data_IF_679171109869
#
_entry.id   IF_679171109869
#
_cell.length_a   1.000
_cell.length_b   1.000
_cell.length_c   1.000
_cell.angle_alpha   90.00
_cell.angle_beta   90.00
_cell.angle_gamma   90.00
#
_symmetry.space_group_name_H-M   'P 1'
#
loop_
_entity.id
_entity.type
_entity.pdbx_description
1 polymer ?
#
# COMPACT_ATOMS: atom_id res chain seq x y z
N UNK A 1 -8.29 -23.06 16.08
CA UNK A 1 -7.68 -22.88 14.97
C UNK A 1 -8.69 -23.95 14.31
N UNK A 2 -8.65 -24.28 12.76
CA UNK A 2 -8.63 -24.97 12.22
C UNK A 2 -7.78 -25.51 11.77
N UNK A 3 -7.54 -26.71 11.21
CA UNK A 3 -6.38 -27.96 11.17
C UNK A 3 -5.30 -27.70 10.71
N UNK A 4 -5.06 -26.73 9.48
CA UNK A 4 -4.53 -26.16 8.53
C UNK A 4 -3.49 -25.82 9.29
N UNK A 5 -3.07 -24.75 10.11
CA UNK A 5 -1.72 -24.36 10.99
C UNK A 5 -1.59 -25.33 12.21
N UNK A 6 -2.01 -26.70 12.65
CA UNK A 6 -1.90 -28.02 13.08
C UNK A 6 -0.03 -27.58 13.58
N UNK A 7 0.07 -27.57 15.24
CA UNK A 7 1.07 -27.86 15.14
C UNK A 7 2.06 -26.48 15.09
N UNK A 8 1.61 -25.40 15.06
CA UNK A 8 2.30 -24.35 14.94
C UNK A 8 2.09 -23.06 15.68
N UNK A 9 2.71 -23.24 16.67
CA UNK A 9 2.70 -21.90 18.00
C UNK A 9 2.46 -20.33 17.64
N UNK A 10 2.13 -19.65 18.36
CA UNK A 10 2.35 -18.28 17.94
C UNK A 10 3.78 -17.93 18.34
N UNK A 11 3.94 -16.86 17.46
CA UNK A 11 5.52 -16.50 17.00
C UNK A 11 5.70 -15.33 18.05
N UNK A 12 7.07 -15.69 18.43
CA UNK A 12 7.51 -14.35 19.66
C UNK A 12 8.51 -14.21 19.55
N UNK A 13 9.01 -12.63 20.01
CA UNK A 13 10.31 -12.51 20.03
C UNK A 13 10.96 -13.00 21.06
N UNK A 14 12.28 -13.48 20.25
CA UNK A 14 13.18 -13.91 20.92
C UNK A 14 14.85 -13.34 20.77
N UNK A 15 14.66 -11.97 20.22
CA UNK A 15 15.97 -11.46 20.30
C UNK A 15 17.18 -12.16 19.01
N UNK A 16 18.15 -10.79 18.95
CA UNK A 16 18.85 -11.16 17.34
C UNK A 16 19.71 -12.21 17.46
N UNK A 17 19.60 -12.43 18.60
CA UNK A 17 20.65 -13.91 18.31
C UNK A 17 20.04 -15.20 18.53
N UNK A 18 18.93 -15.41 18.43
CA UNK A 18 18.02 -16.20 18.35
C UNK A 18 18.27 -17.35 17.31
N UNK A 19 18.46 -18.98 17.65
CA UNK A 19 18.69 -19.93 16.25
C UNK A 19 17.47 -20.62 15.96
N UNK A 20 16.13 -19.88 16.85
CA UNK A 20 15.12 -20.39 16.50
C UNK A 20 14.69 -20.50 14.98
N UNK A 21 14.57 -21.37 14.10
CA UNK A 21 13.80 -21.11 12.68
C UNK A 21 12.68 -20.53 12.32
N UNK A 22 11.32 -20.21 13.80
CA UNK A 22 10.67 -19.54 13.28
C UNK A 22 10.35 -18.61 14.19
N UNK A 23 11.08 -17.66 14.49
CA UNK A 23 10.69 -16.76 15.67
C UNK A 23 11.41 -14.93 14.88
N UNK A 24 10.48 -13.93 15.83
CA UNK A 24 10.74 -13.03 15.73
C UNK A 24 12.26 -12.55 16.12
N UNK A 25 13.21 -11.97 15.48
CA UNK A 25 14.83 -11.14 16.00
C UNK A 25 14.69 -9.97 15.97
N UNK A 26 14.08 -8.93 15.41
CA UNK A 26 13.53 -7.93 15.59
C UNK A 26 12.48 -7.23 15.91
N UNK A 27 11.39 -7.76 15.37
CA UNK A 27 9.92 -7.52 15.74
C UNK A 27 9.79 -7.71 17.04
N UNK A 28 9.71 -6.67 17.70
CA UNK A 28 9.65 -6.69 19.81
C UNK A 28 7.78 -5.90 19.50
N UNK A 29 6.92 -6.42 19.42
CA UNK A 29 5.01 -5.32 19.45
C UNK A 29 5.34 -4.79 20.30
N UNK A 30 5.94 -4.69 22.05
CA UNK A 30 5.83 -4.09 23.11
C UNK A 30 6.95 -3.23 23.11
N UNK A 31 7.99 -3.54 21.76
CA UNK A 31 9.15 -2.07 21.99
C UNK A 31 8.88 -1.03 22.00
N UNK A 32 9.25 0.11 22.31
CA UNK A 32 8.92 1.85 22.69
C UNK A 32 10.21 2.11 21.82
N UNK A 33 9.49 2.80 20.50
CA UNK A 33 10.70 3.17 19.94
C UNK A 33 10.19 4.84 19.79
N UNK A 34 10.67 6.08 20.59
CA UNK A 34 10.12 7.04 21.22
C UNK A 34 8.91 6.83 21.83
N UNK A 35 7.34 7.13 21.16
CA UNK A 35 6.44 7.71 22.19
C UNK A 35 5.26 6.65 21.73
N UNK A 36 5.46 5.50 20.54
CA UNK A 36 4.68 4.21 20.63
C UNK A 36 5.54 3.12 20.80
N UNK A 37 4.17 1.98 20.79
CA UNK A 37 5.15 0.93 20.59
C UNK A 37 5.30 0.23 19.34
N UNK A 38 6.08 -0.26 19.10
CA UNK A 38 6.84 -0.86 17.27
C UNK A 38 5.09 -1.33 16.60
N UNK A 39 4.58 -1.78 17.08
CA UNK A 39 3.03 -2.31 16.75
C UNK A 39 2.18 -0.70 16.05
N UNK A 40 2.39 -0.15 16.94
CA UNK A 40 1.54 0.71 16.78
C UNK A 40 2.03 1.70 15.72
N UNK A 41 3.41 2.06 15.28
CA UNK A 41 4.13 2.35 14.43
C UNK A 41 3.85 1.75 12.98
N UNK A 42 4.43 0.33 13.19
CA UNK A 42 4.20 -0.58 11.77
C UNK A 42 2.81 -1.28 11.52
N UNK A 43 1.73 -1.05 12.44
CA UNK A 43 0.45 -1.27 11.91
C UNK A 43 0.54 -2.54 11.19
N UNK A 44 1.02 -3.59 11.22
CA UNK A 44 0.82 -4.65 10.24
C UNK A 44 -0.14 -5.40 10.11
N UNK A 45 -0.31 -5.41 8.66
CA UNK A 45 -1.51 -6.13 7.54
C UNK A 45 -1.27 -7.14 6.76
N UNK A 46 -2.38 -8.02 6.98
CA UNK A 46 -2.28 -9.38 6.29
C UNK A 46 -3.16 -8.95 4.55
N UNK A 47 -2.62 -9.19 3.31
CA UNK A 47 -3.56 -9.26 2.20
C UNK A 47 -3.82 -10.63 2.53
N UNK A 48 -5.62 -10.35 2.15
CA UNK A 48 -6.40 -11.88 2.26
C UNK A 48 -6.07 -12.45 0.90
N UNK A 49 -6.70 -11.83 -0.25
CA UNK A 49 -6.05 -12.70 -1.64
C UNK A 49 -4.71 -13.26 -1.72
N UNK A 50 -3.65 -12.54 -1.40
CA UNK A 50 -2.57 -13.95 -1.83
C UNK A 50 -1.85 -14.83 -0.54
N UNK A 51 -2.75 -14.35 0.45
CA UNK A 51 -2.27 -15.29 1.78
C UNK A 51 -3.42 -16.72 1.53
N UNK A 52 -4.97 -16.63 0.96
CA UNK A 52 -5.93 -17.63 1.24
C UNK A 52 -6.40 -17.58 -0.27
N UNK A 53 -6.62 -16.56 -1.14
CA UNK A 53 -7.26 -16.38 -2.33
C UNK A 53 -6.75 -17.11 -3.29
N UNK A 54 -4.95 -16.91 -4.07
CA UNK A 54 -4.44 -16.80 -4.82
C UNK A 54 -3.85 -18.74 -5.11
N UNK A 55 -4.61 -18.98 -5.83
CA UNK A 55 -3.93 -20.91 -5.70
C UNK A 55 -2.54 -21.08 -6.35
N UNK A 56 -1.66 -20.13 -6.05
CA UNK A 56 -0.08 -20.73 -6.88
C UNK A 56 -0.64 -20.54 -8.52
N UNK A 57 -1.42 -20.44 -9.35
CA UNK A 57 -1.05 -20.25 -10.49
C UNK A 57 -0.62 -18.91 -11.49
N UNK A 58 0.22 -19.12 -12.77
CA UNK A 58 0.71 -17.89 -13.22
C UNK A 58 -0.02 -17.96 -14.84
N UNK A 59 0.62 -17.16 -15.42
CA UNK A 59 0.17 -17.11 -17.15
C UNK A 59 0.69 -18.53 -17.71
N UNK A 60 1.15 -19.67 -17.29
CA UNK A 60 2.18 -20.64 -18.08
C UNK A 60 1.76 -22.18 -17.24
N UNK A 61 1.06 -22.08 -15.91
CA UNK A 61 0.43 -22.96 -15.00
C UNK A 61 -0.63 -22.65 -14.29
N UNK A 62 -1.28 -23.78 -13.95
CA UNK A 62 -2.72 -23.61 -13.06
C UNK A 62 -2.13 -23.89 -11.75
N UNK A 63 -3.47 -23.88 -10.88
CA UNK A 63 -3.19 -24.31 -9.41
C UNK A 63 -2.34 -25.30 -8.78
N UNK A 64 -1.73 -24.74 -7.71
CA UNK A 64 -0.40 -25.39 -7.38
C UNK A 64 -0.30 -25.61 -5.89
N UNK A 65 -1.75 -24.55 -4.83
CA UNK A 65 -2.02 -25.14 -3.38
C UNK A 65 -3.47 -25.43 -3.57
N UNK A 66 -3.06 -26.72 -2.63
CA UNK A 66 -4.37 -27.52 -2.16
C UNK A 66 -5.00 -27.13 -0.53
N UNK A 67 -5.72 -26.12 -0.71
CA UNK A 67 -5.77 -25.63 0.56
C UNK A 67 -7.11 -26.03 1.08
N UNK A 68 -7.82 -26.53 2.11
CA UNK A 68 -9.09 -26.81 2.14
C UNK A 68 -9.78 -26.12 2.16
N UNK A 69 -9.87 -24.98 1.70
CA UNK A 69 -11.31 -23.58 1.66
C UNK A 69 -10.73 -23.09 -0.08
N UNK A 70 -10.64 -24.10 -1.00
CA UNK A 70 -10.34 -23.49 -2.39
C UNK A 70 -12.27 -23.69 -3.34
N UNK A 71 -13.44 -23.95 -1.96
CA UNK A 71 -14.42 -24.53 -2.70
C UNK A 71 -15.22 -22.80 -3.29
N UNK A 72 -15.83 -22.84 -4.13
CA UNK A 72 -16.98 -22.09 -4.31
C UNK A 72 -18.18 -21.73 -3.63
N UNK A 73 -18.41 -21.81 -2.43
CA UNK A 73 -19.34 -21.76 -1.80
C UNK A 73 -19.06 -21.21 -0.43
N UNK A 74 -20.44 -20.42 0.44
CA UNK A 74 -19.95 -20.29 1.77
C UNK A 74 -19.67 -21.01 2.83
N UNK A 75 -19.42 -22.20 2.64
CA UNK A 75 -18.98 -23.11 3.81
C UNK A 75 -17.52 -22.70 3.59
N UNK A 76 -16.54 -23.02 2.32
CA UNK A 76 -15.43 -22.70 1.92
C UNK A 76 -15.10 -21.15 2.08
N UNK A 77 -15.79 -20.40 2.16
CA UNK A 77 -15.44 -18.76 2.51
C UNK A 77 -15.20 -18.54 3.98
N UNK A 78 -16.30 -19.29 4.82
CA UNK A 78 -16.30 -19.31 6.18
C UNK A 78 -14.97 -20.32 6.99
N UNK A 79 -14.39 -21.22 6.39
CA UNK A 79 -13.54 -22.14 6.31
C UNK A 79 -12.13 -21.14 6.11
N UNK A 80 -12.02 -20.31 4.79
CA UNK A 80 -10.26 -19.47 4.58
C UNK A 80 -10.71 -18.57 5.75
N UNK A 81 -12.33 -17.84 6.26
CA UNK A 81 -11.82 -16.79 7.68
C UNK A 81 -11.74 -17.51 8.47
N UNK A 82 -12.08 -18.51 8.87
CA UNK A 82 -11.47 -19.12 10.19
C UNK A 82 -10.19 -19.51 10.24
N UNK A 83 -9.24 -19.49 9.00
CA UNK A 83 -7.73 -20.23 8.36
C UNK A 83 -7.07 -19.12 8.87
N UNK A 84 -7.64 -17.77 8.18
CA UNK A 84 -7.43 -16.39 8.23
C UNK A 84 -6.86 -15.64 9.70
N UNK A 85 -7.95 -15.85 10.38
CA UNK A 85 -7.94 -15.63 11.99
C UNK A 85 -7.26 -16.45 12.83
N UNK A 86 -6.22 -17.49 12.22
CA UNK A 86 -5.67 -18.78 12.70
C UNK A 86 -4.08 -18.05 12.53
N UNK A 87 -3.96 -17.78 10.99
CA UNK A 87 -2.67 -16.82 11.09
C UNK A 87 -2.39 -15.60 11.75
N UNK A 88 -3.46 -15.11 11.66
CA UNK A 88 -3.43 -13.54 12.18
C UNK A 88 -2.93 -14.10 14.06
N UNK A 89 -3.62 -15.02 14.27
CA UNK A 89 -3.57 -15.22 15.63
C UNK A 89 -1.95 -15.94 16.12
N UNK A 90 -1.07 -16.73 14.85
CA UNK A 90 0.12 -17.25 15.23
C UNK A 90 1.02 -15.89 14.99
N UNK A 91 0.74 -15.17 13.82
CA UNK A 91 1.85 -13.49 13.74
C UNK A 91 1.57 -12.83 14.74
N UNK A 92 0.97 -12.69 16.08
CA UNK A 92 0.12 -11.46 16.39
C UNK A 92 0.04 -10.66 15.93
N UNK A 93 -0.81 -10.57 14.46
CA UNK A 93 -1.04 -9.36 13.38
C UNK A 93 -1.87 -8.42 14.29
N UNK A 94 -2.44 -7.34 14.13
CA UNK A 94 -3.37 -6.64 14.30
C UNK A 94 -4.16 -6.22 13.65
N UNK A 95 -3.97 -6.04 11.74
CA UNK A 95 -4.55 -5.82 10.61
C UNK A 95 -4.60 -7.21 9.77
N UNK A 96 -6.25 -6.37 8.59
CA UNK A 96 -5.95 -7.57 7.78
C UNK A 96 -6.76 -6.46 6.58
N UNK A 97 -6.31 -7.00 5.30
CA UNK A 97 -7.10 -6.16 4.03
C UNK A 97 -7.87 -7.37 3.29
N UNK A 98 -8.90 -7.02 2.64
CA UNK A 98 -9.86 -7.74 1.88
C UNK A 98 -9.89 -6.88 0.23
N UNK A 99 -10.13 -7.93 -0.72
CA UNK A 99 -11.32 -7.66 -1.26
C UNK A 99 -12.78 -8.52 -1.28
N UNK A 100 -13.64 -7.91 -1.94
CA UNK A 100 -14.92 -8.11 -1.57
C UNK A 100 -14.50 -9.61 -2.68
N UNK A 101 -14.08 -10.06 -3.62
CA UNK A 101 -14.27 -11.50 -4.36
C UNK A 101 -13.41 -12.03 -3.72
N UNK A 102 -12.61 -12.05 -2.13
CA UNK A 102 -11.38 -13.18 -1.96
C UNK A 102 -12.11 -13.55 -0.80
N UNK A 103 -13.16 -13.11 -0.46
CA UNK A 103 -14.08 -13.60 1.05
C UNK A 103 -14.60 -14.33 0.59
N UNK A 104 -15.80 -13.61 -0.23
CA UNK A 104 -17.22 -15.03 -0.24
C UNK A 104 -17.10 -15.08 -2.32
N UNK A 105 -18.08 -16.28 -2.58
CA UNK A 105 -18.21 -16.70 -4.11
C UNK A 105 -18.85 -15.80 -4.47
N UNK A 106 -18.71 -16.02 -6.47
CA UNK A 106 -19.54 -14.90 -6.83
C UNK A 106 -20.88 -15.80 -7.46
N UNK A 107 -22.34 -14.93 -7.09
CA UNK A 107 -23.36 -15.24 -7.19
C UNK A 107 -23.66 -15.21 -8.46
N UNK A 108 -24.56 -15.68 -9.19
CA UNK A 108 -25.34 -15.51 -10.56
C UNK A 108 -25.65 -14.01 -11.14
N UNK A 109 -26.24 -13.56 -10.11
CA UNK A 109 -26.64 -12.35 -10.00
C UNK A 109 -25.88 -11.19 -9.12
N UNK A 110 -26.24 -9.85 -9.09
CA UNK A 110 -25.64 -8.75 -8.39
C UNK A 110 -26.81 -9.21 -6.93
N UNK A 111 -27.71 -9.65 -6.60
CA UNK A 111 -28.38 -9.56 -5.17
C UNK A 111 -27.85 -10.80 -4.85
N UNK A 112 -27.24 -11.77 -5.54
CA UNK A 112 -26.78 -13.04 -4.80
C UNK A 112 -25.62 -12.69 -4.17
N UNK A 113 -24.82 -12.19 -5.68
CA UNK A 113 -23.16 -12.13 -5.07
C UNK A 113 -23.64 -10.87 -3.43
N UNK A 114 -24.25 -9.77 -3.53
CA UNK A 114 -24.59 -9.28 -2.49
C UNK A 114 -25.01 -9.84 -1.03
N UNK A 115 -25.60 -10.79 -0.73
CA UNK A 115 -26.48 -11.62 0.16
C UNK A 115 -24.84 -12.50 0.30
N UNK A 116 -24.18 -13.01 -0.21
CA UNK A 116 -22.73 -14.09 0.10
C UNK A 116 -22.07 -12.79 0.79
N UNK A 117 -21.87 -11.90 -0.03
CA UNK A 117 -20.95 -11.35 1.05
C UNK A 117 -21.22 -10.44 1.86
N UNK A 118 -22.74 -9.61 2.38
CA UNK A 118 -23.06 -9.52 4.02
C UNK A 118 -23.11 -10.85 4.86
N UNK A 119 -23.24 -12.09 3.92
CA UNK A 119 -22.86 -13.21 5.16
C UNK A 119 -21.44 -13.47 5.21
N UNK A 120 -20.71 -13.21 4.97
CA UNK A 120 -19.40 -13.34 4.96
C UNK A 120 -18.83 -12.27 5.97
N UNK A 121 -19.27 -10.87 5.80
CA UNK A 121 -18.77 -9.77 6.68
C UNK A 121 -19.52 -9.94 7.71
N UNK A 122 -20.60 -10.58 7.75
CA UNK A 122 -21.77 -10.79 9.39
C UNK A 122 -20.49 -12.04 10.02
N UNK A 123 -19.83 -13.08 9.38
CA UNK A 123 -18.78 -14.08 9.84
C UNK A 123 -17.69 -13.60 10.57
N UNK A 124 -16.96 -12.48 9.39
CA UNK A 124 -15.86 -11.61 9.81
C UNK A 124 -15.60 -10.93 11.15
N UNK A 125 -17.01 -10.12 11.04
CA UNK A 125 -17.63 -9.42 11.83
C UNK A 125 -17.17 -10.12 13.58
N UNK A 126 -17.91 -11.35 13.80
CA UNK A 126 -17.97 -12.03 15.08
C UNK A 126 -16.45 -12.72 15.53
N UNK A 127 -15.68 -13.05 14.02
CA UNK A 127 -14.34 -13.07 14.27
C UNK A 127 -13.13 -12.35 15.04
N UNK A 128 -13.67 -11.01 14.46
CA UNK A 128 -12.70 -9.91 15.04
C UNK A 128 -13.60 -9.67 16.23
N UNK A 129 -14.18 -9.86 16.76
CA UNK A 129 -14.54 -9.56 18.20
C UNK A 129 -13.95 -10.26 19.01
N UNK A 130 -13.80 -11.40 18.81
CA UNK A 130 -13.44 -12.45 19.38
C UNK A 130 -11.75 -12.69 19.19
N UNK A 131 -11.03 -12.59 18.25
CA UNK A 131 -9.72 -12.24 18.32
C UNK A 131 -9.02 -11.27 18.40
N UNK A 132 -9.82 -10.19 18.14
CA UNK A 132 -9.42 -8.76 18.57
C UNK A 132 -8.41 -7.70 17.63
N UNK A 133 -8.11 -8.98 16.34
CA UNK A 133 -7.98 -8.07 15.21
C UNK A 133 -8.84 -7.33 14.26
N UNK A 134 -8.16 -6.05 13.49
CA UNK A 134 -8.86 -5.23 12.85
C UNK A 134 -8.66 -4.94 11.42
N UNK A 135 -9.50 -4.10 10.55
CA UNK A 135 -9.75 -4.12 9.64
C UNK A 135 -8.76 -2.62 9.20
N UNK A 136 -7.31 -2.54 8.43
CA UNK A 136 -6.92 -1.66 8.10
C UNK A 136 -7.61 -1.11 6.83
N UNK A 137 -7.84 -1.94 5.78
CA UNK A 137 -9.14 -1.09 4.81
C UNK A 137 -9.54 -2.87 4.18
N UNK A 138 -11.02 -2.17 3.51
CA UNK A 138 -11.58 -3.27 2.50
C UNK A 138 -11.53 -2.28 0.91
N UNK A 139 -11.88 -3.39 0.10
CA UNK A 139 -11.69 -2.64 -1.05
C UNK A 139 -12.72 -3.43 -2.17
N UNK A 140 -12.86 -3.16 -3.18
CA UNK A 140 -13.90 -4.04 -4.18
C UNK A 140 -13.06 -4.65 -5.68
N UNK A 141 -12.80 -6.01 -5.64
CA UNK A 141 -12.17 -6.09 -6.89
C UNK A 141 -13.12 -6.09 -8.53
N UNK A 142 -12.49 -4.75 -8.74
CA UNK A 142 -13.06 -4.26 -10.29
C UNK A 142 -12.13 -4.40 -11.12
N UNK A 143 -11.51 -6.23 -11.24
CA UNK A 143 -10.68 -6.36 -12.17
C UNK A 143 -10.30 -7.98 -12.71
N UNK A 144 -10.54 -8.66 -11.57
CA UNK A 144 -10.95 -10.51 -12.22
C UNK A 144 -11.88 -10.37 -12.93
N UNK A 145 -13.26 -10.44 -12.74
CA UNK A 145 -14.17 -10.77 -13.07
C UNK A 145 -14.74 -10.34 -15.14
N UNK A 146 -14.36 -10.89 -15.64
CA UNK A 146 -14.88 -10.82 -17.49
C UNK A 146 -15.53 -9.58 -17.97
N UNK A 147 -16.53 -9.05 -17.06
CA UNK A 147 -17.25 -7.62 -17.03
C UNK A 147 -16.40 -6.65 -17.10
N UNK A 148 -15.10 -6.22 -16.17
CA UNK A 148 -14.31 -5.58 -16.32
C UNK A 148 -13.07 -5.13 -17.42
N UNK A 149 -13.07 -6.08 -18.26
CA UNK A 149 -12.04 -6.27 -19.28
C UNK A 149 -11.65 -5.14 -19.94
N UNK A 150 -12.92 -3.89 -20.02
CA UNK A 150 -12.61 -2.96 -20.50
C UNK A 150 -12.35 -1.60 -19.51
N UNK A 151 -12.17 -1.88 -18.39
CA UNK A 151 -12.39 -1.05 -17.35
C UNK A 151 -13.56 -1.26 -16.42
N UNK A 152 -13.76 -0.52 -15.36
CA UNK A 152 -14.84 -0.16 -14.12
C UNK A 152 -15.46 1.21 -14.67
N UNK A 153 -15.13 1.98 -13.40
CA UNK A 153 -15.24 3.55 -13.72
C UNK A 153 -14.49 4.09 -14.85
N UNK A 154 -13.76 3.11 -15.85
CA UNK A 154 -13.53 4.24 -17.19
C UNK A 154 -14.30 3.22 -18.15
N UNK A 155 -14.82 2.16 -17.77
CA UNK A 155 -15.80 1.64 -18.94
C UNK A 155 -16.53 2.32 -20.01
N UNK A 156 -16.50 1.73 -20.94
CA UNK A 156 -16.85 2.55 -22.69
C UNK A 156 -18.44 1.99 -22.41
N UNK A 157 -19.02 1.29 -21.48
CA UNK A 157 -20.07 0.56 -21.15
C UNK A 157 -20.64 1.26 -19.85
N UNK A 158 -21.65 2.40 -20.02
CA UNK A 158 -22.42 2.90 -18.34
C UNK A 158 -22.78 1.71 -17.61
N UNK A 159 -23.34 0.47 -17.75
CA UNK A 159 -23.87 -0.24 -17.27
C UNK A 159 -22.84 -1.40 -16.19
N UNK A 160 -21.60 -1.13 -16.64
CA UNK A 160 -20.69 -1.74 -16.13
C UNK A 160 -20.26 -0.17 -14.85
N UNK A 161 -20.41 0.72 -15.34
CA UNK A 161 -19.88 1.74 -14.52
C UNK A 161 -20.79 1.74 -13.15
N UNK A 162 -22.42 1.36 -13.37
CA UNK A 162 -23.07 1.45 -12.01
C UNK A 162 -22.84 0.11 -11.68
N UNK A 163 -22.24 -1.02 -12.44
CA UNK A 163 -22.13 -2.27 -11.39
C UNK A 163 -20.70 -1.62 -10.72
N UNK A 164 -19.91 -1.35 -11.20
CA UNK A 164 -18.96 -1.41 -10.33
C UNK A 164 -19.17 0.09 -8.81
N UNK A 165 -19.69 0.80 -9.44
CA UNK A 165 -20.53 1.50 -8.12
C UNK A 165 -21.37 1.41 -7.48
N UNK A 166 -22.10 0.40 -7.65
CA UNK A 166 -23.00 -0.43 -6.67
C UNK A 166 -22.02 -1.54 -5.84
N UNK A 167 -21.19 -1.84 -6.27
CA UNK A 167 -20.04 -3.00 -5.58
C UNK A 167 -19.30 -2.13 -4.39
N UNK A 168 -18.85 -0.71 -4.97
CA UNK A 168 -17.99 0.07 -4.15
C UNK A 168 -18.81 0.57 -2.95
N UNK A 169 -20.14 0.79 -3.07
CA UNK A 169 -20.78 1.41 -2.16
C UNK A 169 -21.09 0.12 -1.04
N UNK A 170 -21.49 -1.36 -1.51
CA UNK A 170 -21.25 -2.32 -0.75
C UNK A 170 -20.44 -2.74 0.39
N UNK A 171 -18.89 -2.55 -0.04
CA UNK A 171 -17.89 -2.62 0.26
C UNK A 171 -17.13 -1.15 1.13
N UNK A 172 -17.58 -0.52 1.02
CA UNK A 172 -16.97 0.98 1.50
C UNK A 172 -18.71 0.61 3.28
N UNK A 173 -19.43 0.46 2.63
CA UNK A 173 -20.38 0.47 3.39
C UNK A 173 -19.47 -0.88 4.75
N UNK A 174 -19.72 -2.03 4.24
CA UNK A 174 -18.97 -2.66 4.66
C UNK A 174 -17.40 -2.88 5.84
N UNK A 175 -16.81 -1.85 4.98
CA UNK A 175 -15.22 -1.86 5.51
C UNK A 175 -15.86 -0.84 6.97
N UNK A 176 -16.99 0.37 6.62
CA UNK A 176 -17.43 1.49 7.64
C UNK A 176 -17.97 0.22 8.61
N UNK A 177 -19.01 -1.24 8.03
CA UNK A 177 -19.04 -1.38 9.40
C UNK A 177 -18.28 -1.98 10.07
N UNK A 178 -17.32 -2.71 9.89
CA UNK A 178 -16.24 -3.48 10.81
C UNK A 178 -15.08 -2.24 10.75
N UNK A 179 -15.24 -1.03 10.88
CA UNK A 179 -14.56 -0.14 11.54
C UNK A 179 -12.97 -0.33 10.98
N UNK A 180 -13.06 -0.27 9.46
CA UNK A 180 -12.01 -0.31 8.72
C UNK A 180 -11.43 1.00 8.82
N UNK A 181 -9.86 1.11 8.87
CA UNK A 181 -9.62 2.52 9.19
C UNK A 181 -9.55 3.06 8.01
N UNK A 182 -9.53 2.50 6.68
CA UNK A 182 -9.03 3.37 5.22
C UNK A 182 -10.33 2.14 4.10
N UNK A 183 -10.11 2.52 2.78
CA UNK A 183 -11.22 1.89 1.88
C UNK A 183 -9.87 2.23 0.83
N UNK A 184 -9.83 1.23 0.22
CA UNK A 184 -8.76 1.27 -1.31
C UNK A 184 -9.41 1.27 -2.62
N UNK A 185 -8.59 1.99 -3.40
CA UNK A 185 -9.27 2.02 -4.91
C UNK A 185 -7.96 1.99 -5.65
N UNK A 186 -7.81 0.25 -6.04
CA UNK A 186 -6.73 0.46 -7.08
C UNK A 186 -7.21 0.07 -8.44
N UNK A 187 -6.46 1.05 -9.47
CA UNK A 187 -7.24 0.69 -10.86
C UNK A 187 -7.10 0.11 -11.85
N UNK A 188 -6.87 -1.39 -11.40
CA UNK A 188 -6.00 -2.55 -11.92
C UNK A 188 -6.82 -2.80 -13.82
N UNK A 189 -8.33 -2.31 -13.75
CA UNK A 189 -8.41 -1.94 -15.64
C UNK A 189 -8.37 -0.81 -15.83
N UNK A 190 -8.73 0.18 -14.61
CA UNK A 190 -8.94 1.63 -15.21
C UNK A 190 -7.39 1.99 -16.10
N UNK A 191 -7.74 1.90 -16.88
CA UNK A 191 -6.25 1.93 -17.81
C UNK A 191 -6.80 1.97 -19.54
N UNK A 192 -5.99 1.51 -20.44
CA UNK A 192 -5.88 1.60 -21.71
C UNK A 192 -5.12 -0.42 -22.18
N UNK A 193 -5.74 -1.14 -23.05
CA UNK A 193 -5.29 -2.08 -24.01
C UNK A 193 -4.18 -1.03 -24.87
N UNK A 194 -5.38 -0.47 -26.03
CA UNK A 194 -4.92 0.10 -27.10
C UNK A 194 -5.54 1.73 -27.09
N UNK A 195 -4.58 2.75 -27.43
CA UNK A 195 -5.25 3.95 -27.91
C UNK A 195 -6.11 4.54 -28.88
N UNK A 196 -6.12 3.43 -30.10
CA UNK A 196 -6.93 3.43 -31.04
C UNK A 196 -8.52 3.43 -30.81
N UNK A 197 -8.61 3.02 -29.80
CA UNK A 197 -10.45 2.85 -29.00
C UNK A 197 -10.06 2.89 -27.74
N UNK A 198 -9.83 4.37 -27.41
CA UNK A 198 -9.32 5.07 -25.91
C UNK A 198 -9.62 6.55 -26.29
N UNK A 199 -11.02 6.94 -25.49
CA UNK A 199 -10.69 8.06 -25.11
C UNK A 199 -10.25 8.94 -23.55
N UNK A 200 -9.30 9.02 -23.66
CA UNK A 200 -8.52 9.25 -22.63
C UNK A 200 -8.99 10.81 -21.81
N UNK A 201 -9.94 11.34 -22.67
CA UNK A 201 -10.29 12.83 -22.19
C UNK A 201 -11.70 12.15 -21.07
N UNK A 202 -12.64 11.66 -21.66
CA UNK A 202 -13.71 11.04 -21.51
C UNK A 202 -13.51 10.09 -19.91
N UNK A 203 -12.46 8.90 -20.60
CA UNK A 203 -12.50 7.78 -19.28
C UNK A 203 -11.85 9.04 -18.15
N UNK A 204 -11.08 9.68 -18.21
CA UNK A 204 -10.61 10.26 -17.08
C UNK A 204 -11.86 11.08 -16.74
N UNK A 205 -12.77 12.12 -17.45
CA UNK A 205 -14.24 12.52 -16.80
C UNK A 205 -14.85 11.43 -15.62
N UNK A 206 -15.03 10.52 -16.25
CA UNK A 206 -15.80 9.35 -15.55
C UNK A 206 -15.23 8.60 -14.27
N UNK A 207 -13.92 8.43 -14.44
CA UNK A 207 -13.22 8.16 -13.02
C UNK A 207 -12.96 9.16 -11.84
N UNK A 208 -12.87 10.53 -12.61
CA UNK A 208 -13.18 11.78 -11.62
C UNK A 208 -14.83 11.42 -11.07
N UNK A 209 -15.48 11.20 -11.82
CA UNK A 209 -16.82 11.65 -11.12
C UNK A 209 -17.07 10.35 -10.31
N UNK A 210 -16.46 9.29 -10.78
CA UNK A 210 -16.85 7.93 -9.45
C UNK A 210 -16.35 8.02 -8.53
N UNK A 211 -14.56 8.68 -8.20
CA UNK A 211 -14.13 9.39 -6.92
C UNK A 211 -15.35 10.03 -6.25
N UNK A 212 -15.72 11.41 -7.01
CA UNK A 212 -16.20 12.28 -6.43
C UNK A 212 -17.74 11.25 -5.78
N UNK A 213 -18.47 10.38 -6.32
CA UNK A 213 -19.39 9.70 -5.63
C UNK A 213 -18.89 8.88 -4.79
N UNK A 214 -17.95 8.16 -4.31
CA UNK A 214 -17.21 7.60 -3.49
C UNK A 214 -16.96 8.71 -1.97
N UNK A 215 -16.58 9.45 -2.47
CA UNK A 215 -15.99 10.68 -1.19
C UNK A 215 -17.59 11.09 -1.31
N UNK A 216 -18.31 11.08 -1.59
CA UNK A 216 -20.38 12.30 -1.29
C UNK A 216 -20.23 11.09 -0.10
N UNK A 217 -20.12 9.56 -1.21
CA UNK A 217 -20.82 8.44 -0.28
C UNK A 217 -20.05 8.27 1.43
N UNK A 218 -18.83 8.33 1.40
CA UNK A 218 -18.37 8.45 2.27
C UNK A 218 -18.72 8.88 3.79
N UNK A 219 -18.43 10.31 3.49
CA UNK A 219 -19.25 11.75 3.87
C UNK A 219 -20.41 11.48 4.18
N UNK A 220 -21.51 10.94 3.70
CA UNK A 220 -23.13 10.61 3.92
C UNK A 220 -22.91 9.36 4.69
N UNK A 221 -22.49 8.64 4.74
CA UNK A 221 -22.43 7.24 5.65
C UNK A 221 -21.63 7.70 6.94
N UNK A 222 -20.73 8.75 6.88
CA UNK A 222 -19.92 8.76 8.41
C UNK A 222 -18.83 7.95 8.88
N UNK A 223 -18.63 7.84 7.39
CA UNK A 223 -17.06 7.24 7.38
C UNK A 223 -15.57 7.89 7.33
N UNK A 224 -14.58 7.66 8.71
CA UNK A 224 -13.92 8.46 8.98
C UNK A 224 -12.59 8.02 8.44
N UNK A 225 -12.34 7.03 7.90
CA UNK A 225 -11.07 6.08 7.20
C UNK A 225 -11.10 7.45 5.96
N UNK A 226 -9.69 7.10 5.28
CA UNK A 226 -8.93 8.10 4.22
C UNK A 226 -9.84 7.01 3.22
N UNK A 227 -9.68 7.37 2.06
CA UNK A 227 -10.28 6.57 0.65
C UNK A 227 -8.58 6.91 0.29
N UNK A 228 -8.03 5.99 -0.53
CA UNK A 228 -6.23 5.43 -0.89
C UNK A 228 -6.85 5.38 -2.65
N UNK A 229 -6.03 5.87 -3.35
CA UNK A 229 -5.79 5.21 -4.42
C UNK A 229 -4.26 4.88 -4.27
N UNK A 230 -4.62 3.82 -5.11
CA UNK A 230 -3.10 2.52 -5.48
C UNK A 230 -2.60 3.16 -6.67
N UNK A 231 -1.00 3.65 -6.77
CA UNK A 231 -0.41 3.81 -7.88
C UNK A 231 0.19 2.68 -8.62
N UNK A 232 -0.12 2.17 -9.78
CA UNK A 232 0.72 1.68 -10.68
C UNK A 232 0.73 2.03 -12.19
N UNK A 233 2.05 1.57 -12.69
CA UNK A 233 2.12 2.24 -14.36
C UNK A 233 1.49 1.24 -15.33
N UNK A 234 1.17 -0.10 -15.19
CA UNK A 234 0.48 -1.31 -15.86
C UNK A 234 0.31 -2.53 -15.41
N UNK A 235 0.10 -2.92 -15.98
CA UNK A 235 -0.14 -4.72 -15.96
C UNK A 235 -1.66 -5.01 -14.75
N UNK A 236 -2.99 -5.71 -15.50
CA UNK A 236 -2.97 -5.92 -16.38
C UNK A 236 -2.81 -4.90 -17.46
N UNK A 237 -3.35 -3.88 -17.08
CA UNK A 237 -3.08 -2.72 -18.62
C UNK A 237 -2.05 -2.33 -18.93
N UNK A 238 -2.08 -2.25 -20.50
CA UNK A 238 -0.88 -1.38 -20.95
C UNK A 238 -0.36 0.19 -20.50
N UNK A 239 -1.33 0.42 -19.88
CA UNK A 239 -1.07 1.51 -19.59
C UNK A 239 -2.27 2.34 -18.49
N UNK A 240 -2.07 2.01 -17.04
CA UNK A 240 -3.03 2.38 -16.13
C UNK A 240 -2.85 3.64 -16.03
N UNK A 241 -4.10 4.37 -15.46
CA UNK A 241 -4.20 5.63 -15.77
C UNK A 241 -3.62 6.35 -13.66
N UNK A 242 -3.53 5.82 -12.98
CA UNK A 242 -2.92 5.78 -11.93
C UNK A 242 -1.71 5.61 -11.45
N UNK A 243 -0.69 5.97 -13.36
CA UNK A 243 0.30 5.57 -12.93
C UNK A 243 1.67 5.29 -11.58
N UNK A 244 1.87 6.65 -11.06
CA UNK A 244 2.57 6.95 -10.07
C UNK A 244 2.09 8.70 -9.51
N UNK A 245 2.77 8.80 -8.07
CA UNK A 245 2.34 9.62 -7.12
C UNK A 245 2.04 10.99 -8.32
N UNK A 246 3.21 11.21 -9.16
CA UNK A 246 2.83 12.17 -9.25
C UNK A 246 1.86 12.79 -10.27
N UNK A 247 1.12 11.76 -11.06
CA UNK A 247 0.61 11.67 -12.14
C UNK A 247 -1.04 11.84 -11.67
N UNK A 248 -1.14 10.86 -10.39
CA UNK A 248 -2.34 10.32 -9.44
C UNK A 248 -2.48 12.23 -8.88
N UNK A 249 -1.34 12.58 -8.33
CA UNK A 249 -1.71 14.24 -7.64
C UNK A 249 -2.42 15.12 -8.81
N UNK A 250 -1.69 15.34 -10.03
CA UNK A 250 -2.45 15.77 -10.75
C UNK A 250 -3.43 15.42 -11.35
N UNK A 251 -4.15 14.37 -11.03
CA UNK A 251 -5.35 13.97 -11.71
C UNK A 251 -6.45 14.42 -10.71
N UNK A 252 -6.11 14.20 -9.10
CA UNK A 252 -6.48 14.67 -8.00
C UNK A 252 -7.23 16.09 -8.06
N UNK A 253 -6.09 17.01 -8.68
CA UNK A 253 -6.31 18.54 -8.53
C UNK A 253 -7.01 18.69 -9.95
N UNK A 254 -6.76 18.22 -10.41
CA UNK A 254 -7.60 18.42 -12.15
C UNK A 254 -9.19 18.51 -11.55
N UNK A 255 -9.72 17.63 -10.49
CA UNK A 255 -10.98 17.15 -10.29
C UNK A 255 -11.20 17.50 -8.72
N UNK A 256 -10.55 18.41 -7.97
CA UNK A 256 -10.57 19.01 -6.86
C UNK A 256 -10.44 17.90 -6.01
N UNK A 257 -9.67 16.70 -5.49
CA UNK A 257 -10.08 15.74 -4.46
C UNK A 257 -9.03 15.59 -3.60
N UNK A 258 -7.74 16.31 -4.01
CA UNK A 258 -6.55 16.51 -3.71
C UNK A 258 -6.35 16.44 -1.86
N UNK A 259 -7.54 16.54 -1.23
CA UNK A 259 -7.63 16.66 0.26
C UNK A 259 -8.70 16.05 0.54
N UNK A 260 -9.19 15.16 -0.07
CA UNK A 260 -10.27 13.75 0.54
C UNK A 260 -9.60 12.32 -0.20
N UNK A 261 -8.22 12.57 -0.41
CA UNK A 261 -8.21 11.35 -0.65
C UNK A 261 -6.78 10.99 -1.00
N UNK A 262 -5.98 10.16 0.12
CA UNK A 262 -5.07 9.97 0.63
C UNK A 262 -4.01 8.51 -0.64
N UNK A 263 -3.08 8.27 -0.81
CA UNK A 263 -2.21 7.37 -1.63
C UNK A 263 -2.00 6.12 -0.55
N UNK A 264 -2.17 4.92 -1.38
CA UNK A 264 -1.82 3.99 -0.75
C UNK A 264 -0.56 3.16 -1.80
N UNK A 265 0.96 2.99 -0.80
CA UNK A 265 2.18 2.97 -2.29
C UNK A 265 3.28 1.85 -2.05
N UNK A 266 2.54 0.79 -3.10
CA UNK A 266 3.20 -0.36 -3.11
C UNK A 266 4.55 0.11 -3.38
N UNK A 267 5.61 -0.99 -3.11
CA UNK A 267 7.25 -1.09 -3.47
C UNK A 267 7.00 -1.42 -4.80
N UNK A 268 6.14 -2.47 -5.00
CA UNK A 268 6.23 -3.27 -6.44
C UNK A 268 5.87 -2.26 -7.63
N UNK A 269 4.99 -1.65 -7.53
CA UNK A 269 4.61 -0.62 -8.42
C UNK A 269 5.10 0.54 -8.52
N UNK A 270 5.95 1.21 -7.67
CA UNK A 270 6.99 2.01 -7.26
C UNK A 270 8.37 1.52 -8.55
N UNK A 271 8.73 0.44 -8.18
CA UNK A 271 9.59 -0.07 -9.01
C UNK A 271 9.44 -0.21 -10.85
N UNK A 272 7.97 -1.15 -10.86
CA UNK A 272 7.62 -0.82 -12.18
C UNK A 272 7.40 0.48 -13.15
N UNK A 273 7.13 1.12 -12.47
CA UNK A 273 7.28 2.97 -12.72
C UNK A 273 8.41 3.47 -13.15
N UNK A 274 9.24 2.75 -12.86
CA UNK A 274 10.94 3.46 -13.06
C UNK A 274 11.09 3.70 -11.58
N UNK A 275 10.89 4.28 -10.45
CA UNK A 275 10.56 4.93 -9.10
C UNK A 275 11.33 4.08 -8.53
N UNK A 276 12.09 4.56 -7.27
CA UNK A 276 12.54 3.50 -5.95
C UNK A 276 11.58 3.98 -4.80
N UNK A 277 11.41 3.23 -4.36
CA UNK A 277 10.02 3.28 -3.52
C UNK A 277 10.18 4.79 -2.22
N UNK A 278 11.13 4.66 -2.03
CA UNK A 278 11.41 6.37 -1.17
C UNK A 278 11.39 7.50 -2.18
N UNK A 279 11.07 7.14 -3.41
CA UNK A 279 11.27 8.46 -4.09
C UNK A 279 9.42 8.80 -4.37
N UNK A 280 8.54 7.47 -4.10
CA UNK A 280 7.16 7.69 -4.25
C UNK A 280 6.71 8.33 -2.77
N UNK A 281 7.23 7.38 -1.72
CA UNK A 281 7.20 8.07 -0.07
C UNK A 281 7.41 9.59 0.03
N UNK A 282 8.47 10.38 -0.42
CA UNK A 282 9.09 11.33 -0.46
C UNK A 282 8.39 12.23 -1.19
N UNK A 283 7.67 11.48 -2.53
CA UNK A 283 6.79 13.02 -3.09
C UNK A 283 5.55 12.89 -2.77
N UNK A 284 4.70 12.11 -1.88
CA UNK A 284 3.67 11.83 -1.44
C UNK A 284 3.60 12.45 -0.19
N UNK A 285 4.81 12.49 0.58
CA UNK A 285 4.52 12.95 1.79
C UNK A 285 4.81 14.37 1.34
N UNK A 286 5.78 15.27 0.34
CA UNK A 286 5.64 16.66 0.17
C UNK A 286 4.50 16.91 -0.06
N UNK A 287 3.84 16.22 -0.93
CA UNK A 287 2.08 16.55 -1.01
C UNK A 287 0.88 16.40 -0.19
N UNK A 288 1.98 15.86 1.09
CA UNK A 288 0.75 15.58 2.13
C UNK A 288 0.04 14.40 1.37
N UNK A 289 0.22 13.46 0.60
CA UNK A 289 -0.76 12.43 0.42
C UNK A 289 -0.62 10.95 1.12
N UNK A 290 0.64 10.95 1.40
CA UNK A 290 0.92 10.03 2.41
C UNK A 290 -0.15 9.62 3.21
N UNK A 291 -1.19 7.76 2.71
CA UNK A 291 -2.01 7.43 3.48
C UNK A 291 -1.68 6.30 4.21
N UNK A 292 -1.03 5.31 3.73
CA UNK A 292 -0.63 3.70 3.75
C UNK A 292 0.37 2.83 3.07
N UNK A 293 0.98 1.99 3.21
CA UNK A 293 1.96 1.63 1.91
C UNK A 293 1.53 0.19 2.08
N UNK A 294 2.03 -0.79 0.78
CA UNK A 294 2.15 -2.05 0.65
C UNK A 294 3.41 -2.24 0.44
N UNK A 295 3.78 -3.41 1.65
CA UNK A 295 5.53 -3.52 1.68
C UNK A 295 5.45 -4.54 0.98
N UNK A 296 5.47 -5.05 -0.38
CA UNK A 296 6.64 -6.19 -1.02
C UNK A 296 7.94 -5.56 -1.29
N UNK A 297 8.32 -6.90 -2.54
CA UNK A 297 9.16 -5.82 -3.48
C UNK A 297 9.09 -6.99 -4.21
N UNK A 298 9.61 -6.13 -6.15
CA UNK A 298 9.52 -6.96 -7.24
C UNK A 298 11.19 -7.06 -7.44
N UNK A 299 11.08 -8.18 -8.23
CA UNK A 299 12.56 -8.79 -8.76
C UNK A 299 12.94 -7.88 -10.03
N UNK A 300 14.16 -6.71 -10.22
CA UNK A 300 14.65 -6.02 -10.71
C UNK A 300 14.93 -6.14 -12.03
N UNK A 301 15.35 -7.78 -12.52
CA UNK A 301 15.26 -8.48 -13.69
C UNK A 301 14.17 -9.00 -14.38
N UNK A 302 12.80 -8.80 -13.55
CA UNK A 302 11.46 -9.26 -14.29
C UNK A 302 10.49 -7.92 -14.35
N UNK A 303 10.32 -7.56 -15.42
CA UNK A 303 9.08 -6.28 -15.62
C UNK A 303 8.07 -6.23 -15.49
N UNK A 304 7.65 -7.15 -14.68
CA UNK A 304 5.80 -7.67 -13.99
C UNK A 304 5.97 -7.52 -12.56
N UNK A 305 4.93 -8.07 -11.78
CA UNK A 305 4.33 -7.93 -10.75
C UNK A 305 4.89 -9.29 -9.92
N UNK A 306 5.45 -9.38 -9.11
CA UNK A 306 6.23 -10.68 -8.72
C UNK A 306 5.57 -10.93 -6.67
N UNK A 307 5.13 -9.92 -6.41
CA UNK A 307 4.37 -10.06 -5.00
C UNK A 307 5.28 -10.66 -4.37
N UNK A 308 6.82 -10.33 -3.87
CA UNK A 308 7.32 -11.25 -3.31
C UNK A 308 7.37 -10.53 -1.63
N UNK A 309 7.24 -11.36 -0.85
CA UNK A 309 7.83 -10.25 0.68
C UNK A 309 9.29 -9.61 0.67
N UNK A 310 8.96 -8.06 1.61
CA UNK A 310 10.44 -7.62 1.56
C UNK A 310 11.71 -8.53 2.20
N UNK A 311 12.79 -8.53 1.73
CA UNK A 311 14.18 -8.69 2.33
C UNK A 311 15.56 -8.37 2.26
N UNK A 312 15.42 -6.79 1.71
CA UNK A 312 16.20 -6.01 1.81
C UNK A 312 16.04 -4.80 3.12
N UNK A 313 17.17 -5.04 4.00
CA UNK A 313 16.56 -3.69 5.55
C UNK A 313 17.04 -2.55 5.29
N UNK A 314 17.80 -2.75 3.96
CA UNK A 314 18.44 -1.32 3.86
C UNK A 314 17.50 -0.50 2.93
N UNK A 315 16.79 -1.18 2.04
CA UNK A 315 15.84 -0.22 1.36
C UNK A 315 14.66 -0.04 2.07
N UNK A 316 14.59 -0.94 3.09
CA UNK A 316 12.96 -0.66 3.91
C UNK A 316 13.05 0.07 4.83
N UNK A 317 14.73 0.80 5.47
CA UNK A 317 15.19 1.61 6.46
C UNK A 317 14.90 3.01 5.51
N UNK A 318 15.15 3.16 4.24
CA UNK A 318 15.47 4.48 3.28
C UNK A 318 13.60 4.26 3.14
N UNK A 319 12.91 3.37 3.22
CA UNK A 319 11.07 3.67 3.05
C UNK A 319 10.66 4.21 4.22
N UNK A 320 10.89 3.69 5.59
CA UNK A 320 10.32 3.94 6.82
C UNK A 320 10.68 5.47 7.08
N UNK A 321 12.18 5.84 6.87
CA UNK A 321 12.50 7.10 6.90
C UNK A 321 12.02 7.90 6.49
N UNK A 322 11.27 7.85 4.93
CA UNK A 322 10.12 8.62 4.32
C UNK A 322 8.77 9.00 5.36
N UNK A 323 8.52 7.62 5.82
CA UNK A 323 7.50 7.82 6.72
C UNK A 323 7.81 8.60 8.03
N UNK A 324 8.52 8.37 8.33
CA UNK A 324 8.81 8.66 9.84
C UNK A 324 8.64 10.27 9.59
N UNK A 325 9.34 10.97 8.51
CA UNK A 325 9.56 12.32 8.35
C UNK A 325 8.32 12.90 8.19
N UNK A 326 6.98 12.20 8.09
CA UNK A 326 6.08 12.66 7.94
C UNK A 326 5.08 12.25 9.71
N UNK A 327 5.73 12.11 10.62
CA UNK A 327 4.83 11.49 11.62
C UNK A 327 4.63 10.01 12.01
N UNK A 328 4.93 9.50 10.90
CA UNK A 328 4.67 7.87 10.76
C UNK A 328 3.02 7.48 10.19
N UNK A 329 2.74 6.45 9.85
CA UNK A 329 1.46 6.45 9.78
C UNK A 329 0.07 6.41 10.93
N UNK A 330 -1.23 6.98 10.58
CA UNK A 330 -2.22 7.79 11.22
C UNK A 330 -3.31 6.86 11.33
N UNK A 331 -3.66 6.94 9.93
CA UNK A 331 -4.89 5.49 9.77
C UNK A 331 -4.32 4.28 8.78
N UNK A 332 -3.34 4.72 8.29
CA UNK A 332 -2.38 3.64 7.10
C UNK A 332 -1.58 2.72 7.97
N UNK A 333 -0.92 1.88 7.40
CA UNK A 333 -0.15 1.25 8.20
C UNK A 333 0.94 0.14 7.00
N UNK A 334 1.65 -1.07 7.27
CA UNK A 334 2.38 -1.93 6.35
C UNK A 334 1.15 -3.10 6.12
N UNK A 335 0.59 -2.97 5.24
CA UNK A 335 -0.01 -4.42 4.49
C UNK A 335 0.87 -4.98 3.65
N UNK A 336 0.97 -6.56 4.16
CA UNK A 336 1.82 -7.42 3.11
C UNK A 336 1.27 -7.71 2.13
N UNK A 337 0.93 -6.95 1.19
CA UNK A 337 0.79 -7.31 -0.65
C UNK A 337 1.71 -7.75 -1.46
N UNK A 338 2.03 -9.12 -0.58
CA UNK A 338 2.86 -10.14 -1.09
C UNK A 338 2.39 -11.77 -0.97
N UNK A 339 2.99 -12.97 -1.89
CA UNK A 339 2.68 -14.09 -2.10
C UNK A 339 3.45 -14.79 -1.84
N UNK A 340 3.31 -16.18 -1.30
CA UNK A 340 3.73 -17.33 -1.17
C UNK A 340 4.74 -17.22 -2.62
N UNK A 341 5.60 -17.88 -2.72
CA UNK A 341 6.21 -18.57 -3.98
C UNK A 341 5.82 -19.62 -4.50
N UNK A 342 5.18 -19.70 -5.89
CA UNK A 342 4.60 -20.55 -6.62
C UNK A 342 5.19 -22.36 -5.68
N UNK A 343 6.31 -22.54 -5.70
CA UNK A 343 7.01 -23.63 -5.03
C UNK A 343 6.77 -23.83 -3.52
N UNK A 344 6.77 -23.12 -2.50
CA UNK A 344 6.33 -22.36 -1.27
C UNK A 344 4.83 -23.39 -0.75
N UNK A 345 4.77 -24.61 -0.14
CA UNK A 345 3.32 -25.40 -0.64
C UNK A 345 3.04 -25.42 0.86
N UNK A 346 3.82 -25.24 2.00
CA UNK A 346 3.46 -26.13 3.03
C UNK A 346 3.20 -24.64 4.10
N UNK A 347 1.76 -25.78 5.30
CA UNK A 347 1.58 -24.29 6.28
C UNK A 347 2.67 -23.35 6.67
N UNK A 348 3.75 -23.92 6.79
CA UNK A 348 4.82 -23.19 7.93
C UNK A 348 5.63 -21.73 6.30
N UNK A 349 5.52 -22.16 5.23
CA UNK A 349 5.84 -21.37 4.68
C UNK A 349 5.64 -20.31 4.69
N UNK A 350 4.37 -19.89 4.70
CA UNK A 350 3.23 -18.86 4.86
C UNK A 350 3.45 -18.39 6.18
N UNK A 351 3.54 -18.60 7.28
CA UNK A 351 4.17 -18.19 8.67
C UNK A 351 5.43 -17.68 8.23
N UNK A 352 6.57 -18.35 7.64
CA UNK A 352 7.69 -18.03 7.63
C UNK A 352 7.92 -16.89 6.94
N UNK A 353 7.32 -16.73 5.91
CA UNK A 353 7.41 -15.62 4.80
C UNK A 353 6.93 -13.91 5.41
N UNK A 354 5.74 -14.50 6.19
CA UNK A 354 5.01 -13.50 6.76
C UNK A 354 6.33 -12.76 8.21
N UNK A 355 7.38 -13.73 9.51
CA UNK A 355 7.40 -13.83 10.36
C UNK A 355 8.64 -12.94 9.52
N UNK A 356 9.93 -13.27 8.16
CA UNK A 356 10.97 -12.44 7.60
C UNK A 356 10.27 -11.15 7.26
N UNK A 357 9.50 -10.82 6.92
CA UNK A 357 8.90 -9.55 6.43
C UNK A 357 8.73 -8.65 7.35
N UNK A 358 8.13 -9.10 8.24
CA UNK A 358 7.71 -8.15 9.86
C UNK A 358 9.07 -7.98 10.31
N UNK A 359 9.77 -9.15 10.49
CA UNK A 359 11.50 -8.84 10.76
C UNK A 359 12.35 -8.03 10.26
N UNK A 360 12.31 -7.87 9.07
CA UNK A 360 12.75 -7.22 7.55
C UNK A 360 12.32 -5.68 8.00
N UNK A 361 11.07 -5.75 8.03
CA UNK A 361 10.41 -4.37 8.59
C UNK A 361 10.79 -3.86 9.38
N UNK A 362 10.97 -4.48 10.49
CA UNK A 362 11.45 -3.79 11.89
C UNK A 362 12.92 -3.26 12.15
N UNK A 363 13.51 -4.14 11.53
CA UNK A 363 14.69 -3.92 11.68
C UNK A 363 14.63 -2.63 10.68
N UNK A 364 14.75 -2.44 9.24
CA UNK A 364 14.77 -1.20 8.47
C UNK A 364 13.73 0.14 9.63
N UNK A 365 12.62 0.02 10.09
CA UNK A 365 12.43 0.72 10.91
C UNK A 365 13.02 1.17 11.85
N UNK A 366 13.75 0.52 13.08
CA UNK A 366 14.85 0.84 13.80
C UNK A 366 15.44 1.46 13.02
N UNK A 367 16.68 1.10 12.25
CA UNK A 367 17.41 1.80 11.38
C UNK A 367 17.00 3.28 11.14
N UNK A 368 15.67 3.46 10.40
CA UNK A 368 15.25 4.51 10.13
C UNK A 368 14.96 5.80 11.24
N UNK A 369 14.41 4.71 12.39
CA UNK A 369 14.00 5.42 13.63
C UNK A 369 15.42 6.36 13.87
N UNK A 370 16.47 5.35 14.10
CA UNK A 370 17.98 5.72 14.42
C UNK A 370 18.76 7.43 13.41
N UNK A 371 18.16 6.76 12.51
CA UNK A 371 18.87 8.14 11.38
C UNK A 371 17.95 9.10 11.55
N UNK A 372 17.16 9.53 11.67
CA UNK A 372 15.92 10.20 11.93
C UNK A 372 16.36 10.93 13.89
N UNK A 373 16.80 10.49 14.52
CA UNK A 373 17.11 10.46 15.47
C UNK A 373 18.71 11.13 15.57
N UNK A 374 19.74 10.71 15.16
CA UNK A 374 20.81 11.00 15.22
C UNK A 374 21.09 12.69 14.58
N UNK A 375 20.25 12.36 13.23
CA UNK A 375 19.54 13.84 12.85
C UNK A 375 20.84 13.97 11.87
N UNK A 376 21.74 13.60 11.77
CA UNK A 376 22.80 14.03 10.27
C UNK A 376 22.68 14.21 8.94
N UNK A 377 21.74 13.40 8.97
CA UNK A 377 20.75 13.41 7.23
C UNK A 377 20.60 14.98 6.69
N UNK A 378 19.88 14.93 8.09
CA UNK A 378 18.71 16.14 7.86
C UNK A 378 19.72 17.25 8.24
N UNK A 379 20.80 17.54 8.76
CA UNK A 379 21.33 18.73 9.68
C UNK A 379 22.23 18.85 8.16
N UNK A 380 22.97 17.88 7.74
CA UNK A 380 23.46 17.39 5.71
C UNK A 380 22.68 18.30 4.81
N UNK A 381 20.79 18.11 5.12
CA UNK A 381 20.79 18.41 4.01
C UNK A 381 19.51 19.86 4.21
N UNK A 382 19.67 20.34 5.48
CA UNK A 382 19.52 22.00 6.00
C UNK A 382 20.59 22.54 5.23
N UNK A 383 21.98 22.34 5.77
CA UNK A 383 23.10 23.29 5.66
C UNK A 383 22.94 23.12 3.84
N UNK A 384 22.75 22.37 3.20
CA UNK A 384 22.74 22.23 1.43
C UNK A 384 21.92 23.18 0.64
N UNK A 385 20.46 23.87 1.57
CA UNK A 385 19.84 25.11 1.08
C UNK A 385 19.46 26.43 2.16
N UNK A 386 20.74 26.14 3.11
CA UNK A 386 20.78 27.69 4.09
C UNK A 386 20.45 29.00 3.32
N UNK A 387 21.10 28.73 2.22
CA UNK A 387 21.65 29.85 1.34
C UNK A 387 20.48 30.77 1.00
N UNK A 388 19.20 29.90 0.97
CA UNK A 388 17.77 30.15 0.81
C UNK A 388 16.80 30.79 1.80
N UNK A 389 17.65 30.71 3.23
CA UNK A 389 16.93 31.42 4.71
C UNK A 389 17.29 32.60 4.69
N UNK A 390 18.24 33.45 4.05
CA UNK A 390 18.77 34.92 3.77
C UNK A 390 17.43 35.60 3.44
N UNK A 391 16.77 36.55 3.64
CA UNK A 391 16.23 37.54 3.28
C UNK A 391 16.03 38.03 1.78
N UNK A 392 17.40 38.33 1.50
CA UNK A 392 17.71 38.43 0.01
C UNK A 392 17.23 37.17 -0.85
N UNK A 393 17.43 36.22 -0.90
CA UNK A 393 17.21 34.64 -1.43
C UNK A 393 15.39 34.34 -1.49
N UNK A 394 14.69 35.12 -0.18
CA UNK A 394 13.40 35.00 -0.35
C UNK A 394 12.41 35.89 -0.71
N UNK A 395 13.49 37.20 -0.85
CA UNK A 395 12.45 38.49 -1.91
C UNK A 395 12.96 38.20 -3.44
N UNK A 396 14.09 37.70 -3.75
CA UNK A 396 14.55 36.88 -5.12
C UNK A 396 13.34 35.74 -5.52
N UNK A 397 12.97 34.92 -4.37
CA UNK A 397 11.66 33.79 -4.98
C UNK A 397 10.61 34.25 -4.80
N UNK A 398 10.55 34.93 -3.93
CA UNK A 398 9.05 35.58 -3.95
C UNK A 398 7.93 36.76 -4.15
N UNK A 399 9.00 37.46 -4.65
CA UNK A 399 8.62 39.10 -4.94
C UNK A 399 9.39 39.82 -6.12
N UNK A 400 10.43 39.24 -6.23
CA UNK A 400 11.29 39.93 -7.26
C UNK A 400 10.91 39.39 -8.80
N UNK A 401 10.87 40.23 -10.29
CA UNK A 401 10.74 39.52 -11.52
C UNK A 401 11.76 39.15 -11.52
N UNK A 402 11.89 38.46 -13.12
CA UNK A 402 12.92 38.05 -13.91
C UNK A 402 13.80 39.01 -14.09
N UNK A 403 13.63 40.45 -14.56
CA UNK A 403 13.59 41.56 -14.65
C UNK A 403 14.65 41.87 -14.11
N UNK A 404 14.59 41.67 -12.47
CA UNK A 404 14.94 42.36 -11.58
C UNK A 404 16.15 40.86 -11.04
N UNK A 405 16.00 40.29 -11.01
CA UNK A 405 17.07 38.77 -11.01
C UNK A 405 18.54 39.29 -11.74
N UNK A 406 17.69 39.52 -13.33
CA UNK A 406 18.83 39.51 -14.19
C UNK A 406 19.64 40.96 -14.10
N UNK A 407 19.25 42.20 -13.73
CA UNK A 407 20.01 43.23 -13.17
C UNK A 407 20.71 43.00 -12.35
N UNK A 408 20.52 42.31 -11.01
CA UNK A 408 21.29 42.17 -9.94
C UNK A 408 22.37 41.31 -10.00
N UNK A 409 22.43 40.37 -11.11
CA UNK A 409 23.41 39.66 -11.84
C UNK A 409 24.61 40.07 -12.58
N UNK A 410 23.89 41.44 -13.08
CA UNK A 410 24.54 42.08 -14.16
C UNK A 410 25.52 43.32 -13.28
N UNK A 411 24.67 43.40 -12.07
CA UNK A 411 25.27 44.69 -11.59
C UNK A 411 26.27 44.14 -10.34
N UNK A 412 26.24 42.81 -9.56
CA UNK A 412 26.91 41.90 -8.78
C UNK A 412 28.48 41.50 -9.67
N UNK A 413 28.12 41.53 -10.70
CA UNK A 413 29.08 40.44 -11.47
C UNK A 413 29.28 39.18 -11.14
N UNK A 414 28.42 38.18 -10.33
CA UNK A 414 28.44 37.22 -9.37
C UNK A 414 28.71 36.08 -10.01
N UNK A 415 29.92 35.36 -9.78
CA UNK A 415 30.22 33.72 -10.44
C UNK A 415 29.96 32.80 -9.86
N UNK A 416 28.96 32.27 -9.17
CA UNK A 416 28.42 31.57 -8.05
C UNK A 416 29.69 30.26 -8.61
N UNK A 417 30.35 29.40 -7.46
CA UNK A 417 31.22 28.00 -7.91
C UNK A 417 30.10 26.64 -7.34
N UNK A 418 30.36 25.58 -8.17
CA UNK A 418 29.67 24.63 -7.70
C UNK A 418 29.74 24.03 -5.92
N UNK A 419 28.82 23.51 -5.51
CA UNK A 419 28.94 23.34 -4.18
C UNK A 419 28.74 21.26 -4.42
N UNK A 420 29.83 20.79 -3.66
CA UNK A 420 29.67 18.74 -3.85
C UNK A 420 28.25 19.03 -2.69
N UNK A 421 27.70 17.82 -3.60
CA UNK A 421 26.70 17.53 -3.27
C UNK A 421 26.88 15.79 -2.27
N UNK A 422 28.18 15.57 -2.30
CA UNK A 422 28.98 14.67 -0.88
C UNK A 422 27.41 13.00 -0.76
N UNK A 423 27.36 12.89 -2.18
CA UNK A 423 26.42 12.24 -2.01
C UNK A 423 26.98 10.45 -1.19
N UNK A 424 28.61 10.21 -1.89
CA UNK A 424 29.25 9.23 -1.36
C UNK A 424 29.12 8.79 0.20
N UNK A 425 29.63 9.94 0.87
CA UNK A 425 29.20 10.56 2.23
C UNK A 425 27.59 9.80 2.79
N UNK A 426 27.01 10.41 2.44
CA UNK A 426 25.28 10.46 3.05
C UNK A 426 25.29 9.00 2.75
N UNK A 427 25.15 8.14 0.90
CA UNK A 427 25.39 6.54 1.45
C UNK A 427 26.07 6.03 2.22
N UNK A 428 27.04 6.16 2.62
CA UNK A 428 28.06 5.36 3.86
C UNK A 428 27.62 5.86 5.02
N UNK A 429 26.55 7.01 5.20
CA UNK A 429 26.28 7.32 6.50
C UNK A 429 24.84 6.40 6.63
N UNK A 430 23.98 5.92 5.64
CA UNK A 430 22.68 5.43 5.43
C UNK A 430 23.55 3.44 6.21
N UNK A 431 24.62 3.41 5.41
CA UNK A 431 25.08 2.17 5.37
C UNK A 431 25.61 1.45 7.49
N UNK A 432 25.44 2.81 8.21
CA UNK A 432 26.01 2.40 9.62
C UNK A 432 25.45 2.18 10.05
N UNK A 433 23.57 2.29 9.82
CA UNK A 433 22.30 2.48 10.67
C UNK A 433 21.93 0.62 10.65
N UNK A 434 22.18 0.26 9.44
CA UNK A 434 21.17 -1.05 8.39
C UNK A 434 22.01 -2.31 8.75
#
# INVERSE_FOLDING_TARGET
MSSYFDGIAPITYEGTDSGSDLAFRHYNPDEMLGTKRMEDHLRFSVAWWHSFAWPGGDPFGGQTFERPWFGNDMAAARAKADAAFDLFAILGQPFFCWHDADIRPEGATFAESRRNFLEIIDHIGEKMETGGQRLLWGTANLFSHRRFMAGAATNPDPEIFAWAAATVKDCLEATHRLGGENYVLWGGREGYETLLNTDLGREAEQMGAFLHKVVEHKHKIGFKGAILVEPKPQEPTKHQYDYDVATVYGFLKRFGLENEIKMNLEQGHAILAGHSFEHELATAASLGLLGSIDMNRNDYQSGWDTDQFPDNPREVALAYYEVLKTGGFTTGGTNFDARLRRQSLDPVDLVAAHVGAMDVCARGFKAAAAMLEDGSLEAARRARYEGWESDAAKTMRDSESLDDIHARVLDTGAGPSPVSGRQEILENLVSRFV
#
